data_IF_013468028386
#
_entry.id   IF_013468028386
#
_cell.length_a   1.000
_cell.length_b   1.000
_cell.length_c   1.000
_cell.angle_alpha   90.00
_cell.angle_beta   90.00
_cell.angle_gamma   90.00
#
_symmetry.space_group_name_H-M   'P 1'
#
loop_
_entity.id
_entity.type
_entity.pdbx_description
1 polymer ?
#
# COMPACT_ATOMS: atom_id res chain seq x y z
N UNK A 1 -2.30 -30.62 -31.12
CA UNK A 1 -1.62 -29.92 -30.56
C UNK A 1 -1.91 -28.07 -30.23
N UNK A 2 -3.09 -27.66 -31.29
CA UNK A 2 -3.59 -26.12 -31.27
C UNK A 2 -4.53 -26.05 -30.41
N UNK A 3 -5.13 -26.50 -29.50
CA UNK A 3 -6.06 -26.64 -28.76
C UNK A 3 -5.60 -26.57 -26.97
N UNK A 4 -4.30 -27.54 -27.11
CA UNK A 4 -2.95 -26.97 -25.70
C UNK A 4 -2.85 -25.75 -25.98
N UNK A 5 -2.31 -24.84 -26.85
CA UNK A 5 -1.41 -23.59 -26.80
C UNK A 5 -2.82 -22.23 -25.75
N UNK A 6 -3.99 -22.57 -26.42
CA UNK A 6 -5.06 -21.84 -25.93
C UNK A 6 -5.07 -21.80 -24.37
N UNK A 7 -5.27 -22.81 -24.15
CA UNK A 7 -5.52 -23.30 -22.45
C UNK A 7 -4.30 -22.75 -21.71
N UNK A 8 -3.03 -22.69 -21.84
CA UNK A 8 -1.69 -22.14 -21.67
C UNK A 8 -2.26 -20.26 -21.12
N UNK A 9 -2.19 -19.69 -22.14
CA UNK A 9 -2.42 -18.21 -22.21
C UNK A 9 -3.42 -17.76 -21.56
N UNK A 10 -4.86 -18.35 -21.18
CA UNK A 10 -5.64 -18.06 -19.96
C UNK A 10 -5.52 -17.92 -18.44
N UNK A 11 -4.48 -19.19 -18.24
CA UNK A 11 -4.02 -19.28 -16.97
C UNK A 11 -3.02 -18.43 -16.16
N UNK A 12 -2.05 -17.66 -17.61
CA UNK A 12 -1.13 -16.93 -17.17
C UNK A 12 -1.93 -15.08 -16.81
N UNK A 13 -3.37 -14.90 -17.53
CA UNK A 13 -3.89 -14.03 -17.02
C UNK A 13 -4.17 -14.15 -15.64
N UNK A 14 -4.41 -15.03 -14.72
CA UNK A 14 -4.82 -15.05 -13.23
C UNK A 14 -3.69 -14.36 -12.20
N UNK A 15 -2.54 -15.00 -12.92
CA UNK A 15 -1.16 -14.31 -11.92
C UNK A 15 -0.93 -13.10 -11.35
N UNK A 16 -1.02 -12.27 -12.45
CA UNK A 16 -1.12 -10.68 -12.10
C UNK A 16 -1.90 -10.12 -11.18
N UNK A 17 -2.53 -10.59 -10.50
CA UNK A 17 -3.45 -10.18 -9.63
C UNK A 17 -2.76 -10.13 -7.87
N UNK A 18 -1.97 -10.90 -7.92
CA UNK A 18 -1.33 -11.49 -6.57
C UNK A 18 0.05 -10.92 -6.45
N UNK A 19 0.65 -10.69 -7.46
CA UNK A 19 2.00 -10.20 -7.40
C UNK A 19 2.47 -8.69 -7.21
N UNK A 20 1.31 -8.01 -6.80
CA UNK A 20 1.77 -6.30 -6.35
C UNK A 20 1.33 -6.33 -5.05
N UNK A 21 0.31 -6.97 -4.22
CA UNK A 21 0.46 -7.22 -2.73
C UNK A 21 1.91 -7.09 -1.90
N UNK A 22 2.43 -8.23 -1.96
CA UNK A 22 3.76 -8.76 -1.27
C UNK A 22 4.60 -7.53 -1.73
N UNK A 23 4.76 -7.12 -2.81
CA UNK A 23 5.98 -6.30 -2.87
C UNK A 23 5.31 -4.69 -2.70
N UNK A 24 4.43 -4.78 -2.78
CA UNK A 24 3.63 -3.49 -1.95
C UNK A 24 3.80 -3.24 -0.41
N UNK A 25 3.60 -4.54 0.27
CA UNK A 25 3.76 -4.62 1.90
C UNK A 25 5.37 -4.62 2.10
N UNK A 26 6.41 -5.15 1.82
CA UNK A 26 7.84 -5.48 1.78
C UNK A 26 7.84 -3.53 1.54
N UNK A 27 7.55 -3.22 0.92
CA UNK A 27 7.86 -1.91 0.58
C UNK A 27 7.43 -0.85 2.06
N UNK A 28 6.32 -0.83 1.89
CA UNK A 28 5.54 -0.17 2.88
C UNK A 28 6.28 0.05 4.26
N UNK A 29 6.44 -1.67 4.52
CA UNK A 29 7.40 -1.78 5.84
C UNK A 29 8.75 -1.80 6.18
N UNK A 30 9.66 -1.32 5.33
CA UNK A 30 10.73 -1.46 5.39
C UNK A 30 10.92 0.36 5.11
N UNK A 31 9.69 1.03 4.40
CA UNK A 31 9.87 2.50 4.69
C UNK A 31 10.11 2.93 6.17
N UNK A 32 8.56 2.17 6.39
CA UNK A 32 8.02 2.60 8.17
C UNK A 32 9.21 2.15 9.07
N UNK A 33 10.06 1.01 8.81
CA UNK A 33 10.69 0.59 9.62
C UNK A 33 12.42 1.71 9.58
N UNK A 34 12.22 2.18 8.25
CA UNK A 34 13.93 3.35 8.48
C UNK A 34 13.45 4.29 8.69
N UNK A 35 12.00 4.82 9.12
CA UNK A 35 11.64 6.18 9.09
C UNK A 35 11.81 6.20 10.73
N UNK A 36 11.59 5.09 11.32
CA UNK A 36 11.12 4.65 12.67
C UNK A 36 9.44 5.09 13.15
N UNK A 37 9.02 4.80 12.19
CA UNK A 37 7.61 5.47 12.57
C UNK A 37 6.56 4.17 13.39
N UNK A 38 6.35 4.78 14.39
CA UNK A 38 5.36 3.62 15.57
C UNK A 38 3.70 4.27 15.66
N UNK A 39 3.66 5.57 15.55
CA UNK A 39 2.17 6.27 15.03
C UNK A 39 1.33 6.35 14.00
N UNK A 40 1.49 4.65 13.55
CA UNK A 40 1.06 5.11 11.76
C UNK A 40 0.10 3.28 11.93
N UNK A 41 -0.71 3.64 10.76
CA UNK A 41 -1.71 2.04 10.39
C UNK A 41 -1.65 2.11 9.02
N UNK A 42 -1.63 1.13 8.30
CA UNK A 42 -1.70 1.28 6.81
C UNK A 42 -2.51 -0.01 6.33
N UNK A 43 -3.09 -0.63 5.71
CA UNK A 43 -3.28 -1.54 5.21
C UNK A 43 -3.43 -1.91 3.18
N UNK A 44 -2.86 -2.86 3.27
CA UNK A 44 -2.84 -2.99 1.82
C UNK A 44 -4.40 -3.11 0.90
N UNK A 45 -4.59 -2.77 -0.20
CA UNK A 45 -5.56 -3.45 -1.38
C UNK A 45 -5.02 -4.62 -2.05
N UNK A 46 -5.82 -5.24 -2.44
CA UNK A 46 -5.30 -6.33 -3.49
C UNK A 46 -4.34 -6.31 -4.90
N UNK A 47 -4.17 -4.80 -5.11
CA UNK A 47 -3.33 -4.41 -6.21
C UNK A 47 -2.31 -3.92 -5.44
N UNK A 48 -2.02 -4.09 -4.51
CA UNK A 48 -0.69 -3.23 -3.68
C UNK A 48 -1.09 -1.68 -3.20
N UNK A 49 -1.96 -1.34 -3.81
CA UNK A 49 -2.44 0.24 -3.27
C UNK A 49 -2.80 0.28 -1.72
N UNK A 50 -1.77 1.34 -1.23
CA UNK A 50 -1.54 1.61 -0.25
C UNK A 50 -2.88 2.46 0.60
N UNK A 51 -3.58 2.03 1.62
CA UNK A 51 -4.23 3.35 2.45
C UNK A 51 -3.48 3.07 3.65
N UNK A 52 -3.14 4.64 4.34
CA UNK A 52 -2.36 4.77 5.17
C UNK A 52 -2.92 5.87 6.08
N UNK A 53 -2.80 5.61 7.64
CA UNK A 53 -3.20 6.85 8.33
C UNK A 53 -2.24 7.04 9.64
N UNK A 54 -1.79 8.18 9.59
CA UNK A 54 -0.78 8.47 10.66
C UNK A 54 -2.04 9.36 11.78
N UNK A 55 -0.94 9.26 12.86
CA UNK A 55 -1.63 9.95 14.32
C UNK A 55 -1.84 11.03 14.32
N UNK A 56 -2.24 12.07 15.03
CA UNK A 56 -2.30 13.30 15.05
C UNK A 56 -0.75 13.89 15.91
N UNK A 57 0.12 13.10 16.15
CA UNK A 57 1.23 13.52 16.84
C UNK A 57 2.45 13.36 15.74
N UNK A 58 2.30 12.71 14.64
CA UNK A 58 3.17 12.75 13.90
C UNK A 58 3.29 14.14 13.25
N UNK A 59 4.54 15.03 13.32
CA UNK A 59 4.79 16.03 12.60
C UNK A 59 4.36 16.35 11.26
N UNK A 60 4.13 17.19 10.92
CA UNK A 60 3.53 17.54 9.51
C UNK A 60 4.30 17.66 8.67
N UNK A 61 6.21 17.90 8.83
CA UNK A 61 6.71 17.63 7.82
C UNK A 61 7.21 16.26 7.46
N UNK A 62 7.22 15.63 8.46
CA UNK A 62 7.39 14.08 8.94
C UNK A 62 6.22 13.17 7.65
N UNK A 63 5.12 13.72 8.21
CA UNK A 63 4.11 13.36 7.51
C UNK A 63 4.21 13.24 5.96
N UNK A 64 4.69 14.31 5.35
CA UNK A 64 4.77 15.27 3.85
C UNK A 64 5.99 14.01 3.74
N UNK A 65 6.90 13.90 4.35
CA UNK A 65 8.25 13.38 3.83
C UNK A 65 8.34 12.04 3.43
N UNK A 66 7.38 10.94 4.50
CA UNK A 66 7.10 9.83 4.28
C UNK A 66 6.05 9.58 3.40
N UNK A 67 4.93 10.27 3.50
CA UNK A 67 3.99 9.99 1.83
C UNK A 67 5.03 10.47 0.18
N UNK A 68 5.59 11.36 0.56
CA UNK A 68 6.31 11.57 -0.71
C UNK A 68 7.38 10.21 -0.88
N UNK A 69 7.80 9.65 -0.07
CA UNK A 69 8.66 8.30 -0.27
C UNK A 69 7.69 7.25 -0.82
N UNK A 70 6.96 7.03 0.30
CA UNK A 70 5.66 5.94 -0.39
C UNK A 70 5.56 6.35 -1.88
N UNK A 71 4.78 7.35 -2.46
CA UNK A 71 4.67 7.95 -3.60
C UNK A 71 5.75 7.45 -4.70
N UNK A 72 6.95 7.43 -4.32
CA UNK A 72 8.14 7.66 -5.14
C UNK A 72 8.44 5.96 -5.53
N UNK A 73 8.01 4.87 -4.33
CA UNK A 73 8.37 3.86 -4.64
C UNK A 73 8.08 2.91 -5.89
N UNK A 74 8.73 2.57 -6.43
CA UNK A 74 8.23 1.41 -8.00
C UNK A 74 7.49 0.54 -7.41
N UNK A 75 7.27 0.01 -6.43
CA UNK A 75 6.44 -1.09 -5.90
C UNK A 75 5.19 -0.77 -5.05
N UNK A 76 5.30 0.33 -5.08
CA UNK A 76 3.50 1.18 -4.48
C UNK A 76 3.43 2.09 -5.82
N UNK A 77 1.97 1.00 -6.08
CA UNK A 77 1.06 1.24 -7.25
C UNK A 77 0.30 3.00 -7.21
N UNK A 78 0.30 3.06 -5.31
CA UNK A 78 -0.31 4.13 -5.43
C UNK A 78 -1.00 4.56 -3.73
N UNK A 79 -0.48 5.72 -3.18
CA UNK A 79 -1.22 5.71 -1.77
C UNK A 79 -2.20 7.06 -1.63
N UNK A 80 -3.23 6.15 -0.52
CA UNK A 80 -3.62 6.87 -0.29
C UNK A 80 -3.75 7.28 1.61
N UNK A 81 -3.19 8.55 1.84
CA UNK A 81 -2.83 9.24 2.88
C UNK A 81 -3.72 10.03 4.05
N UNK A 82 -4.09 9.92 4.69
CA UNK A 82 -4.61 10.27 5.67
C UNK A 82 -3.90 10.57 6.94
N UNK A 83 -3.88 12.37 7.80
CA UNK A 83 -2.96 12.28 8.94
C UNK A 83 -4.74 12.75 9.67
N UNK A 84 -4.43 12.77 11.10
CA UNK A 84 -5.33 13.67 12.27
C UNK A 84 -6.66 12.66 12.32
N UNK A 85 -7.53 13.27 13.79
CA UNK A 85 -8.37 12.48 14.44
C UNK A 85 -9.39 13.40 13.40
N UNK A 86 -10.11 12.66 12.69
CA UNK A 86 -11.33 12.06 12.44
C UNK A 86 -11.83 10.86 13.64
N UNK A 87 -12.26 11.43 14.44
CA UNK A 87 -12.67 10.02 15.04
C UNK A 87 -14.05 9.97 14.51
N UNK A 88 -14.02 8.63 13.70
CA UNK A 88 -15.74 8.60 13.43
C UNK A 88 -16.13 7.54 14.81
N UNK A 89 -16.78 8.22 15.38
CA UNK A 89 -17.82 7.87 16.35
C UNK A 89 -18.73 8.24 15.84
N UNK A 90 -19.79 7.40 14.74
CA UNK A 90 -21.07 7.82 14.80
C UNK A 90 -21.67 6.79 16.11
N UNK A 91 -22.12 7.49 17.12
CA UNK A 91 -22.35 6.94 18.24
C UNK A 91 -23.98 6.75 17.83
N UNK A 92 -25.32 5.91 17.59
CA UNK A 92 -26.36 5.96 17.65
C UNK A 92 -27.31 6.53 18.86
#
# INVERSE_FOLDING_TARGET
MRQLLVSALLAFASLTALAGQSESEDAVTNILFDENMENVSYSLRGDGFVDISFGIAVPEPEYIRIVERLRGHPDIPGVLAGRGSKNYCAVP
#
